data_IF_634242727223
#
_entry.id   IF_634242727223
#
_cell.length_a   1.000
_cell.length_b   1.000
_cell.length_c   1.000
_cell.angle_alpha   90.00
_cell.angle_beta   90.00
_cell.angle_gamma   90.00
#
_symmetry.space_group_name_H-M   'P 1'
#
loop_
_entity.id
_entity.type
_entity.pdbx_description
1 polymer ?
#
# COMPACT_ATOMS: atom_id res chain seq x y z
N UNK A 1 -64.26 38.53 95.42
CA UNK A 1 -62.48 38.45 95.29
C UNK A 1 -62.21 36.91 94.54
N UNK A 2 -62.54 35.53 95.27
CA UNK A 2 -62.40 33.85 94.49
C UNK A 2 -63.14 33.99 93.29
N UNK A 3 -64.38 34.49 92.92
CA UNK A 3 -65.23 34.57 91.72
C UNK A 3 -64.03 35.55 90.59
N UNK A 4 -63.51 36.55 90.98
CA UNK A 4 -62.70 37.48 90.10
C UNK A 4 -61.48 36.68 89.69
N UNK A 5 -61.05 36.30 90.86
CA UNK A 5 -59.33 35.73 91.19
C UNK A 5 -59.16 34.32 90.14
N UNK A 6 -60.62 33.19 89.98
CA UNK A 6 -60.73 32.18 88.91
C UNK A 6 -61.38 32.05 87.90
N UNK A 7 -62.05 33.59 87.06
CA UNK A 7 -61.90 34.23 85.74
C UNK A 7 -60.50 34.92 85.47
N UNK A 8 -59.89 35.64 86.45
CA UNK A 8 -58.86 36.35 85.91
C UNK A 8 -57.65 34.57 85.57
N UNK A 9 -57.57 33.30 86.12
CA UNK A 9 -56.75 32.30 86.15
C UNK A 9 -57.58 31.60 84.58
N UNK A 10 -59.18 31.60 84.50
CA UNK A 10 -59.41 31.18 83.01
C UNK A 10 -59.21 31.53 82.03
N UNK A 11 -59.15 33.03 82.26
CA UNK A 11 -58.70 33.99 80.88
C UNK A 11 -57.01 33.37 80.73
N UNK A 12 -56.06 33.75 81.52
CA UNK A 12 -54.66 33.34 81.28
C UNK A 12 -54.78 32.16 80.70
N UNK A 13 -55.42 31.10 80.98
CA UNK A 13 -55.27 29.66 80.54
C UNK A 13 -55.39 29.55 79.13
N UNK A 14 -56.66 30.63 78.50
CA UNK A 14 -57.47 30.38 77.40
C UNK A 14 -56.06 31.42 76.25
N UNK A 15 -55.43 32.62 77.15
CA UNK A 15 -54.45 32.91 76.27
C UNK A 15 -52.94 32.01 75.81
N UNK A 16 -52.91 30.90 77.00
CA UNK A 16 -52.03 30.48 77.46
C UNK A 16 -52.07 29.48 76.35
N UNK A 17 -53.49 28.88 76.24
CA UNK A 17 -54.03 27.94 74.88
C UNK A 17 -53.89 28.58 73.76
N UNK A 18 -54.27 29.73 73.03
CA UNK A 18 -54.68 30.00 72.22
C UNK A 18 -52.91 30.84 71.86
N UNK A 19 -52.11 31.27 72.45
CA UNK A 19 -50.76 31.23 72.02
C UNK A 19 -50.05 29.99 71.52
N UNK A 20 -50.43 28.86 72.30
CA UNK A 20 -49.82 27.79 72.06
C UNK A 20 -50.09 26.82 70.81
N UNK A 21 -51.37 27.34 70.63
CA UNK A 21 -52.45 26.75 69.04
C UNK A 21 -51.71 27.78 68.36
N UNK A 22 -51.33 28.83 68.04
CA UNK A 22 -50.83 29.80 67.27
C UNK A 22 -49.37 29.41 66.87
N UNK A 23 -48.66 29.42 67.73
CA UNK A 23 -47.21 28.86 67.40
C UNK A 23 -47.03 27.75 66.88
N UNK A 24 -48.14 26.53 67.13
CA UNK A 24 -48.27 24.98 66.50
C UNK A 24 -48.92 25.40 64.94
N UNK A 25 -49.59 26.46 64.92
CA UNK A 25 -49.90 26.85 63.37
C UNK A 25 -48.82 26.84 62.50
N UNK A 26 -48.18 27.90 62.91
CA UNK A 26 -46.90 28.68 62.39
C UNK A 26 -45.64 27.77 62.35
N UNK A 27 -45.49 27.10 63.14
CA UNK A 27 -45.07 26.01 62.66
C UNK A 27 -44.85 25.00 61.86
N UNK A 28 -46.15 24.49 61.85
CA UNK A 28 -46.89 23.63 60.58
C UNK A 28 -46.95 24.16 59.71
N UNK A 29 -47.02 25.62 59.45
CA UNK A 29 -47.20 26.36 58.20
C UNK A 29 -45.86 26.48 57.84
N UNK A 30 -44.58 26.55 58.51
CA UNK A 30 -43.10 26.70 58.41
C UNK A 30 -42.70 25.03 57.66
N UNK A 31 -43.21 24.07 58.14
CA UNK A 31 -42.64 22.91 57.73
C UNK A 31 -43.36 22.37 56.23
N UNK A 32 -44.42 22.73 55.78
CA UNK A 32 -45.48 22.42 54.68
C UNK A 32 -44.48 23.97 53.88
N UNK A 33 -44.15 24.66 53.94
CA UNK A 33 -43.36 25.57 53.11
C UNK A 33 -41.55 25.31 52.76
N UNK A 34 -41.34 24.46 53.57
CA UNK A 34 -39.68 23.89 53.72
C UNK A 34 -40.06 22.70 52.90
N UNK A 35 -41.44 21.82 52.98
CA UNK A 35 -41.24 20.83 52.53
C UNK A 35 -41.19 21.00 50.65
N UNK A 36 -42.53 21.98 50.56
CA UNK A 36 -42.89 22.32 49.19
C UNK A 36 -41.56 23.09 48.46
N UNK A 37 -41.14 23.57 49.58
CA UNK A 37 -39.57 24.12 48.83
C UNK A 37 -38.31 23.20 48.45
N UNK A 38 -38.56 22.11 49.02
CA UNK A 38 -37.76 20.74 49.00
C UNK A 38 -37.49 20.42 47.85
N UNK A 39 -39.30 19.74 47.67
CA UNK A 39 -39.74 19.04 46.63
C UNK A 39 -39.78 19.83 44.78
N UNK A 40 -40.04 21.44 44.83
CA UNK A 40 -39.48 22.07 43.68
C UNK A 40 -38.50 22.22 43.51
N UNK A 41 -37.08 22.06 44.26
CA UNK A 41 -35.81 22.01 44.34
C UNK A 41 -35.59 20.69 43.74
N UNK A 42 -36.20 19.45 44.45
CA UNK A 42 -35.91 18.15 43.87
C UNK A 42 -36.04 17.87 42.41
N UNK A 43 -37.40 18.43 41.53
CA UNK A 43 -38.21 18.75 40.54
C UNK A 43 -37.38 19.33 39.36
N UNK A 44 -35.85 20.39 40.06
CA UNK A 44 -35.44 21.43 39.46
C UNK A 44 -34.27 20.65 39.04
N UNK A 45 -33.88 19.81 40.34
CA UNK A 45 -32.43 19.49 40.26
C UNK A 45 -32.47 17.86 39.16
N UNK A 46 -33.69 17.25 39.38
CA UNK A 46 -33.81 16.03 38.21
C UNK A 46 -33.91 16.35 37.05
N UNK A 47 -34.61 17.36 36.80
CA UNK A 47 -35.32 17.83 35.16
C UNK A 47 -33.52 18.51 34.88
N UNK A 48 -32.48 18.80 35.66
CA UNK A 48 -31.37 19.37 35.84
C UNK A 48 -30.72 18.08 35.28
N UNK A 49 -30.30 17.06 36.03
CA UNK A 49 -29.63 16.14 34.94
C UNK A 49 -30.22 15.34 34.41
N UNK A 50 -31.85 15.34 33.98
CA UNK A 50 -32.03 14.35 32.66
C UNK A 50 -31.33 15.51 31.05
N UNK A 51 -31.58 16.48 31.53
CA UNK A 51 -31.13 17.59 30.64
C UNK A 51 -29.09 17.15 30.13
N UNK A 52 -28.72 17.06 31.28
CA UNK A 52 -27.42 16.53 31.34
C UNK A 52 -26.86 15.58 30.24
N UNK A 53 -27.62 14.62 30.58
CA UNK A 53 -27.90 13.47 30.30
C UNK A 53 -28.24 12.81 28.95
N UNK A 54 -29.16 13.70 28.50
CA UNK A 54 -29.60 14.14 27.15
C UNK A 54 -28.25 14.78 26.36
N UNK A 55 -28.17 15.51 27.14
CA UNK A 55 -26.93 16.76 26.16
C UNK A 55 -25.91 16.16 26.14
N UNK A 56 -25.04 14.81 27.09
CA UNK A 56 -24.23 13.99 26.96
C UNK A 56 -24.00 13.01 25.70
N UNK A 57 -25.58 12.63 25.68
CA UNK A 57 -25.98 11.47 24.61
C UNK A 57 -25.46 11.69 23.28
N UNK A 58 -26.09 12.96 23.32
CA UNK A 58 -25.75 13.54 21.83
C UNK A 58 -24.82 14.17 21.67
N UNK A 59 -23.87 14.31 22.33
CA UNK A 59 -22.57 14.44 22.35
C UNK A 59 -21.78 13.52 21.78
N UNK A 60 -21.91 12.09 22.42
CA UNK A 60 -21.61 11.11 22.13
C UNK A 60 -21.91 10.56 20.39
N UNK A 61 -23.11 10.47 20.42
CA UNK A 61 -23.78 10.19 19.09
C UNK A 61 -22.71 11.23 17.74
N UNK A 62 -22.73 12.52 18.29
CA UNK A 62 -21.86 13.14 17.30
C UNK A 62 -20.42 12.88 17.15
N UNK A 63 -19.74 12.70 18.45
CA UNK A 63 -18.43 12.20 18.41
C UNK A 63 -18.66 10.83 17.36
N UNK A 64 -19.36 9.73 17.58
CA UNK A 64 -19.07 8.79 16.74
C UNK A 64 -19.58 8.89 15.32
N UNK A 65 -20.44 9.89 14.45
CA UNK A 65 -20.59 10.28 13.40
C UNK A 65 -19.32 10.67 12.99
N UNK A 66 -18.38 11.24 13.89
CA UNK A 66 -17.31 12.23 13.17
C UNK A 66 -16.57 10.96 13.14
N UNK A 67 -16.16 10.79 14.04
CA UNK A 67 -15.21 9.06 13.70
C UNK A 67 -15.59 8.32 12.59
N UNK A 68 -16.62 8.20 12.38
CA UNK A 68 -16.96 6.62 11.36
C UNK A 68 -16.68 7.71 9.82
N UNK A 69 -17.29 8.90 10.05
CA UNK A 69 -16.91 9.97 8.78
C UNK A 69 -15.07 10.14 8.39
N UNK A 70 -14.74 10.32 9.10
CA UNK A 70 -13.25 10.32 9.14
C UNK A 70 -12.73 9.26 8.88
N UNK A 71 -13.02 8.24 9.44
CA UNK A 71 -12.84 6.63 9.27
C UNK A 71 -13.05 6.50 7.62
N UNK A 72 -14.14 6.47 7.27
CA UNK A 72 -14.91 6.41 5.81
C UNK A 72 -13.75 6.80 4.50
N UNK A 73 -13.44 8.44 5.05
CA UNK A 73 -12.67 9.07 4.09
C UNK A 73 -11.52 8.73 4.14
N UNK A 74 -10.77 8.06 5.16
CA UNK A 74 -9.20 8.01 5.20
C UNK A 74 -8.93 6.28 3.99
N UNK A 75 -10.34 5.81 4.30
CA UNK A 75 -10.54 4.35 3.91
C UNK A 75 -10.79 4.97 2.21
N UNK A 76 -11.40 5.56 1.60
CA UNK A 76 -11.67 5.96 0.20
C UNK A 76 -10.38 6.70 -0.53
N UNK A 77 -9.52 7.46 0.69
CA UNK A 77 -8.62 7.90 -0.18
C UNK A 77 -7.31 7.31 -0.33
N UNK A 78 -7.42 5.87 0.59
CA UNK A 78 -6.29 4.75 0.63
C UNK A 78 -6.58 4.42 -0.57
N UNK A 79 -7.87 3.87 -1.14
CA UNK A 79 -8.24 2.90 -2.10
C UNK A 79 -8.00 3.89 -3.40
N UNK A 80 -7.99 5.09 -3.49
CA UNK A 80 -7.71 6.18 -4.81
C UNK A 80 -6.26 6.21 -4.92
N UNK A 81 -5.49 6.26 -3.37
CA UNK A 81 -4.09 6.20 -4.02
C UNK A 81 -3.76 4.88 -4.24
N UNK A 82 -3.88 3.92 -4.17
CA UNK A 82 -3.79 2.51 -4.07
C UNK A 82 -4.13 2.48 -5.60
N UNK A 83 -5.23 2.88 -6.50
CA UNK A 83 -5.62 2.85 -7.52
C UNK A 83 -4.26 3.41 -8.89
N UNK A 84 -4.74 4.87 -7.99
CA UNK A 84 -3.70 5.89 -8.61
C UNK A 84 -2.10 5.52 -8.57
N UNK A 85 -2.13 4.67 -7.39
CA UNK A 85 -0.46 4.14 -7.85
C UNK A 85 -0.83 2.66 -8.98
N UNK A 86 -1.83 2.16 -8.96
CA UNK A 86 -1.31 0.92 -9.90
C UNK A 86 -1.80 1.09 -10.85
N UNK A 87 -2.55 2.36 -11.94
CA UNK A 87 -2.45 3.12 -12.69
C UNK A 87 -0.74 4.09 -13.02
N UNK A 88 -0.11 4.36 -12.37
CA UNK A 88 1.07 4.58 -12.31
C UNK A 88 2.04 3.99 -12.39
N UNK A 89 1.78 2.73 -12.19
CA UNK A 89 2.36 1.59 -12.22
C UNK A 89 2.80 0.96 -13.46
N UNK A 90 1.32 1.04 -13.97
CA UNK A 90 0.90 0.36 -15.19
C UNK A 90 1.39 1.35 -16.22
N UNK A 91 0.90 2.73 -16.21
CA UNK A 91 1.71 3.53 -17.38
C UNK A 91 3.38 3.54 -17.69
N UNK A 92 3.70 3.27 -15.99
CA UNK A 92 5.26 3.22 -15.95
C UNK A 92 6.55 1.65 -16.71
N UNK A 93 5.20 0.80 -16.50
CA UNK A 93 5.41 -0.64 -17.36
C UNK A 93 4.86 -0.45 -18.77
N UNK A 94 4.16 -0.06 -18.93
CA UNK A 94 4.27 0.59 -20.64
C UNK A 94 5.44 1.37 -21.00
N UNK A 95 6.70 1.18 -20.89
CA UNK A 95 7.59 1.86 -21.10
C UNK A 95 7.45 2.68 -22.62
N UNK A 96 7.11 4.31 -22.76
CA UNK A 96 6.95 4.73 -23.91
C UNK A 96 7.85 4.92 -25.34
N UNK A 97 9.02 4.85 -24.24
CA UNK A 97 10.17 4.66 -25.10
C UNK A 97 10.27 3.18 -25.17
N UNK A 98 9.93 1.78 -25.00
CA UNK A 98 9.96 0.91 -25.61
C UNK A 98 8.26 0.91 -27.08
N UNK A 99 7.75 1.52 -26.82
CA UNK A 99 6.78 1.71 -27.68
C UNK A 99 7.12 2.80 -29.03
N UNK A 100 7.72 3.70 -28.32
CA UNK A 100 8.59 4.29 -29.57
C UNK A 100 9.88 3.78 -30.46
N UNK A 101 10.78 2.70 -29.79
CA UNK A 101 11.33 2.25 -29.68
C UNK A 101 11.24 1.27 -31.31
N UNK A 102 9.99 0.37 -30.75
CA UNK A 102 9.26 -0.61 -31.70
C UNK A 102 8.62 -0.16 -32.72
N UNK A 103 8.05 1.20 -32.91
CA UNK A 103 7.55 1.64 -34.00
C UNK A 103 9.13 2.12 -35.02
N UNK A 104 9.67 2.71 -34.63
CA UNK A 104 11.09 3.14 -35.30
C UNK A 104 11.66 1.86 -35.89
N UNK A 105 11.99 0.53 -35.21
CA UNK A 105 12.25 -0.84 -35.93
C UNK A 105 10.89 -1.07 -36.98
N UNK A 106 9.66 -1.22 -36.68
CA UNK A 106 9.19 -1.17 -38.06
C UNK A 106 9.58 -0.41 -39.37
N UNK A 107 9.70 0.95 -38.76
CA UNK A 107 10.03 1.57 -39.91
C UNK A 107 11.08 1.17 -40.83
N UNK A 108 12.14 0.86 -40.23
CA UNK A 108 13.53 0.61 -40.62
C UNK A 108 12.98 -0.46 -41.52
N UNK A 109 12.08 -1.42 -40.92
CA UNK A 109 12.14 -2.83 -41.91
C UNK A 109 11.18 -2.76 -42.74
N UNK A 110 10.28 -1.48 -43.25
CA UNK A 110 9.54 -0.94 -43.64
C UNK A 110 10.11 -0.45 -45.27
N UNK A 111 11.42 0.48 -44.60
CA UNK A 111 12.36 1.17 -45.47
C UNK A 111 13.46 0.31 -46.35
N UNK A 112 13.82 -0.43 -45.81
CA UNK A 112 14.71 -1.79 -46.24
C UNK A 112 13.69 -2.80 -47.33
N UNK A 113 12.30 -2.37 -47.46
CA UNK A 113 11.79 -3.59 -47.78
C UNK A 113 11.48 -5.34 -47.18
N UNK A 114 11.73 -5.29 -45.75
CA UNK A 114 11.75 -6.46 -45.42
C UNK A 114 10.47 -6.66 -44.77
N UNK A 115 9.94 -7.29 -45.22
CA UNK A 115 8.16 -7.40 -44.97
C UNK A 115 8.19 -8.71 -44.19
N UNK A 116 9.35 -9.86 -44.11
CA UNK A 116 9.42 -10.60 -43.27
C UNK A 116 9.62 -10.15 -41.97
N UNK A 117 10.81 -9.85 -41.37
CA UNK A 117 11.22 -9.23 -40.58
C UNK A 117 10.40 -7.97 -39.90
N UNK A 118 9.84 -7.06 -40.14
CA UNK A 118 8.49 -6.21 -40.16
C UNK A 118 7.59 -7.68 -39.56
N UNK A 119 6.98 -8.04 -40.37
CA UNK A 119 5.83 -9.31 -39.72
C UNK A 119 6.21 -9.61 -38.25
N UNK A 120 7.32 -10.17 -38.47
CA UNK A 120 7.98 -11.22 -37.65
C UNK A 120 7.91 -10.46 -36.00
N UNK A 121 8.51 -9.15 -36.48
CA UNK A 121 8.53 -7.75 -34.77
C UNK A 121 7.49 -7.48 -34.58
N UNK A 122 6.46 -7.61 -35.74
CA UNK A 122 4.98 -6.90 -35.19
C UNK A 122 3.93 -7.57 -34.12
N UNK A 123 4.19 -9.00 -34.51
CA UNK A 123 3.68 -10.24 -34.18
C UNK A 123 4.17 -10.25 -32.67
N UNK A 124 5.38 -10.38 -32.69
CA UNK A 124 6.50 -10.69 -31.45
C UNK A 124 5.99 -9.96 -30.73
N UNK A 125 6.15 -8.48 -30.79
CA UNK A 125 5.85 -7.26 -29.78
C UNK A 125 4.42 -6.91 -29.41
N UNK A 126 3.21 -7.10 -30.20
CA UNK A 126 2.04 -7.70 -30.17
C UNK A 126 1.61 -8.78 -28.80
N UNK A 127 2.08 -9.57 -29.20
CA UNK A 127 2.13 -11.10 -28.11
C UNK A 127 2.81 -10.50 -26.64
N UNK A 128 3.99 -9.90 -26.52
CA UNK A 128 4.84 -9.36 -25.80
C UNK A 128 3.45 -8.33 -24.88
N UNK A 129 3.19 -7.04 -25.03
CA UNK A 129 2.23 -6.33 -24.92
C UNK A 129 0.88 -6.93 -24.42
N UNK A 130 0.27 -8.08 -25.16
CA UNK A 130 -1.06 -8.93 -24.28
C UNK A 130 -0.44 -9.48 -23.12
N UNK A 131 0.93 -10.07 -22.92
CA UNK A 131 1.06 -10.90 -21.56
C UNK A 131 1.55 -9.81 -20.63
N UNK A 132 2.07 -8.95 -20.69
CA UNK A 132 2.68 -7.79 -20.50
C UNK A 132 0.87 -6.76 -19.17
N UNK A 133 0.08 -6.98 -20.18
CA UNK A 133 -1.07 -6.10 -19.97
C UNK A 133 -1.82 -7.29 -19.69
N UNK A 134 -2.41 -8.06 -19.57
CA UNK A 134 -2.20 -8.94 -18.78
C UNK A 134 -2.41 -9.45 -17.56
N UNK A 135 -1.05 -9.34 -17.39
CA UNK A 135 -0.21 -10.25 -16.25
C UNK A 135 0.24 -8.91 -15.34
N UNK A 136 0.76 -7.72 -16.05
CA UNK A 136 0.89 -6.42 -15.00
C UNK A 136 -0.20 -5.53 -13.91
N UNK A 137 -1.23 -6.06 -13.88
CA UNK A 137 -2.19 -5.74 -12.55
C UNK A 137 -2.56 -6.97 -11.32
N UNK A 138 -1.70 -7.91 -11.82
CA UNK A 138 -1.57 -9.42 -10.78
C UNK A 138 -0.37 -8.94 -9.81
N UNK A 139 -0.49 -9.56 -8.47
CA UNK A 139 0.00 -9.12 -7.56
C UNK A 139 1.16 -10.50 -7.65
N UNK A 140 0.96 -11.72 -8.18
CA UNK A 140 2.08 -12.49 -8.34
C UNK A 140 1.36 -12.88 -9.67
N UNK A 141 2.49 -14.12 -10.60
CA UNK A 141 2.70 -14.72 -11.45
C UNK A 141 3.09 -16.00 -11.74
N UNK A 142 2.82 -16.83 -12.22
CA UNK A 142 3.86 -18.27 -12.45
C UNK A 142 4.78 -17.79 -12.69
N UNK A 143 6.33 -18.14 -12.28
CA UNK A 143 7.19 -18.29 -13.08
C UNK A 143 7.67 -18.44 -14.26
N UNK A 144 6.91 -19.49 -14.62
CA UNK A 144 6.73 -19.52 -16.25
C UNK A 144 6.32 -18.82 -17.08
N UNK A 145 5.01 -17.74 -16.10
CA UNK A 145 4.82 -16.80 -17.37
C UNK A 145 5.91 -15.88 -16.87
N UNK A 146 6.54 -15.39 -16.24
CA UNK A 146 7.23 -14.50 -16.41
C UNK A 146 9.02 -15.05 -17.00
N UNK A 147 9.18 -15.90 -16.84
CA UNK A 147 10.15 -16.57 -18.15
C UNK A 147 9.14 -16.47 -19.55
N UNK A 148 8.11 -16.67 -20.15
CA UNK A 148 7.32 -16.55 -21.33
C UNK A 148 7.84 -14.90 -21.68
N UNK A 149 7.41 -14.10 -20.30
CA UNK A 149 7.15 -12.93 -20.61
C UNK A 149 8.58 -12.01 -21.12
N UNK A 150 9.80 -12.94 -20.37
CA UNK A 150 11.14 -12.22 -20.65
C UNK A 150 11.99 -12.74 -21.52
N UNK A 151 10.78 -13.78 -22.24
CA UNK A 151 11.91 -14.49 -23.48
C UNK A 151 10.98 -14.13 -25.11
N UNK A 152 10.16 -13.37 -24.64
CA UNK A 152 8.95 -12.40 -25.95
C UNK A 152 9.63 -11.43 -25.75
N UNK A 153 10.40 -10.86 -24.52
CA UNK A 153 10.64 -9.12 -24.59
C UNK A 153 12.03 -9.53 -25.08
N UNK A 154 13.09 -10.33 -24.90
CA UNK A 154 14.54 -10.51 -25.33
C UNK A 154 14.63 -11.39 -26.66
N UNK A 155 13.76 -11.86 -27.17
CA UNK A 155 13.59 -11.98 -28.73
C UNK A 155 13.13 -10.79 -29.42
N UNK A 156 12.23 -9.76 -28.97
CA UNK A 156 12.24 -8.48 -29.44
C UNK A 156 13.02 -7.52 -29.46
N UNK A 157 13.86 -7.53 -28.16
CA UNK A 157 15.28 -6.64 -28.26
C UNK A 157 16.24 -7.39 -28.94
N UNK A 158 16.40 -8.73 -29.32
CA UNK A 158 17.90 -8.88 -30.24
C UNK A 158 17.11 -8.55 -31.87
N UNK A 159 15.90 -8.74 -32.34
CA UNK A 159 15.56 -8.28 -33.53
C UNK A 159 15.79 -6.64 -33.36
N UNK A 160 15.41 -6.16 -32.28
CA UNK A 160 15.79 -4.94 -32.58
C UNK A 160 17.56 -4.09 -32.67
N UNK A 161 18.03 -5.11 -32.01
CA UNK A 161 19.78 -5.39 -32.24
C UNK A 161 20.60 -6.07 -33.34
N UNK A 162 19.71 -6.57 -34.26
CA UNK A 162 20.16 -7.33 -35.55
C UNK A 162 20.93 -8.64 -34.79
N UNK A 163 20.45 -8.99 -33.84
CA UNK A 163 21.06 -10.28 -33.42
C UNK A 163 22.56 -9.86 -32.34
N UNK A 164 22.77 -8.89 -32.36
CA UNK A 164 24.31 -8.03 -31.84
C UNK A 164 24.24 -8.89 -30.28
N UNK A 165 23.66 -9.30 -29.57
CA UNK A 165 23.78 -10.13 -27.98
C UNK A 165 22.64 -11.29 -28.16
N UNK A 166 23.65 -12.27 -27.13
CA UNK A 166 22.87 -13.52 -26.62
C UNK A 166 22.06 -13.37 -25.24
N UNK A 167 21.14 -14.22 -25.02
CA UNK A 167 20.40 -14.22 -23.81
C UNK A 167 20.51 -15.79 -23.69
N UNK A 168 20.29 -15.79 -22.27
CA UNK A 168 20.04 -17.46 -21.65
C UNK A 168 19.11 -17.41 -20.44
N UNK A 169 18.30 -17.88 -20.45
CA UNK A 169 17.08 -18.32 -19.29
C UNK A 169 17.43 -19.16 -18.80
N UNK A 170 17.92 -19.35 -17.48
CA UNK A 170 17.93 -20.99 -17.11
C UNK A 170 17.05 -21.28 -15.62
N UNK A 171 16.00 -22.32 -15.64
CA UNK A 171 15.03 -22.37 -14.23
C UNK A 171 15.86 -23.41 -13.94
N UNK A 172 15.60 -23.99 -12.52
CA UNK A 172 15.48 -25.24 -11.91
C UNK A 172 14.59 -25.61 -12.49
N UNK A 173 15.00 -27.41 -12.42
CA UNK A 173 13.34 -27.75 -12.37
C UNK A 173 12.59 -27.96 -11.34
N UNK A 174 12.77 -28.07 -10.61
CA UNK A 174 11.79 -27.92 -9.33
C UNK A 174 11.09 -26.52 -9.22
N UNK A 175 10.84 -25.64 -10.54
CA UNK A 175 10.40 -24.27 -9.98
C UNK A 175 9.62 -24.63 -11.51
N UNK A 176 9.40 -25.78 -11.65
CA UNK A 176 7.99 -25.47 -13.50
C UNK A 176 7.00 -25.39 -12.83
N UNK A 177 6.57 -25.95 -10.96
CA UNK A 177 5.40 -26.44 -10.73
C UNK A 177 4.76 -24.85 -10.45
N UNK A 178 3.31 -25.01 -10.49
CA UNK A 178 2.19 -23.88 -10.61
C UNK A 178 2.41 -22.79 -9.37
N UNK A 179 3.32 -23.24 -8.08
CA UNK A 179 3.30 -23.13 -6.80
C UNK A 179 4.56 -21.70 -6.78
N UNK A 180 5.31 -21.93 -7.83
CA UNK A 180 6.48 -20.95 -7.99
C UNK A 180 5.98 -19.58 -8.63
N UNK A 181 5.27 -18.78 -7.70
CA UNK A 181 5.31 -17.61 -7.61
C UNK A 181 5.97 -16.51 -8.25
N UNK A 182 5.67 -15.28 -8.28
CA UNK A 182 6.72 -14.11 -8.53
C UNK A 182 5.96 -12.66 -8.87
N UNK A 183 6.00 -12.09 -8.37
CA UNK A 183 5.75 -10.42 -8.74
C UNK A 183 5.95 -10.20 -9.68
N UNK A 184 5.13 -9.98 -11.39
CA UNK A 184 5.29 -9.82 -12.38
C UNK A 184 6.24 -8.74 -12.44
N UNK A 185 7.32 -9.19 -14.20
CA UNK A 185 8.28 -7.77 -14.11
C UNK A 185 8.90 -7.11 -13.36
N UNK A 186 9.75 -7.62 -11.96
CA UNK A 186 10.01 -7.57 -11.53
C UNK A 186 12.17 -7.63 -11.88
N UNK A 187 12.21 -8.35 -12.31
CA UNK A 187 13.28 -8.64 -13.54
C UNK A 187 13.31 -7.71 -14.49
N UNK A 188 12.57 -6.97 -15.19
CA UNK A 188 12.66 -6.64 -16.44
C UNK A 188 13.66 -5.05 -16.11
N UNK A 189 13.65 -4.22 -14.96
CA UNK A 189 13.99 -2.77 -14.97
C UNK A 189 15.82 -3.24 -15.45
N UNK A 190 15.89 -4.70 -15.10
CA UNK A 190 17.64 -4.57 -14.75
C UNK A 190 17.77 -5.33 -15.84
N UNK A 191 17.05 -5.85 -17.10
CA UNK A 191 17.37 -6.48 -18.10
C UNK A 191 17.29 -4.88 -19.31
N UNK A 192 16.28 -4.37 -18.79
CA UNK A 192 16.39 -2.57 -19.70
C UNK A 192 18.06 -2.12 -19.56
N UNK A 193 18.69 -2.25 -18.36
CA UNK A 193 19.77 -1.49 -17.87
C UNK A 193 20.94 -2.47 -18.52
N UNK A 194 20.47 -3.60 -18.71
CA UNK A 194 21.86 -4.50 -19.01
C UNK A 194 22.15 -4.51 -20.61
N UNK A 195 20.77 -4.26 -21.46
CA UNK A 195 20.76 -3.87 -22.71
C UNK A 195 21.10 -2.84 -23.17
N UNK A 196 20.40 -1.36 -23.00
CA UNK A 196 20.32 -0.62 -22.90
C UNK A 196 21.45 0.85 -22.23
N UNK A 197 21.87 0.39 -21.50
CA UNK A 197 22.87 1.07 -20.76
C UNK A 197 23.98 0.04 -20.33
N UNK A 198 24.52 -1.20 -20.64
CA UNK A 198 25.30 -1.76 -20.30
C UNK A 198 25.47 -2.17 -22.12
N UNK A 199 25.18 -1.44 -22.87
CA UNK A 199 25.46 -1.68 -24.36
C UNK A 199 26.05 -2.90 -24.61
N UNK A 200 25.04 -3.60 -24.47
CA UNK A 200 25.11 -5.07 -24.56
C UNK A 200 25.76 -5.32 -26.34
N UNK A 201 25.15 -4.60 -27.27
CA UNK A 201 24.48 -4.67 -28.67
C UNK A 201 25.69 -3.88 -29.43
N UNK A 202 26.92 -3.22 -28.53
CA UNK A 202 27.83 -2.88 -29.20
C UNK A 202 28.82 -3.79 -28.66
N UNK A 203 28.96 -4.91 -27.72
CA UNK A 203 30.28 -5.34 -27.07
C UNK A 203 30.06 -6.69 -28.08
N UNK A 204 31.36 -7.25 -28.82
CA UNK A 204 31.52 -8.61 -29.14
C UNK A 204 31.44 -9.47 -28.16
N UNK A 205 30.21 -10.30 -28.66
CA UNK A 205 29.87 -11.45 -27.88
C UNK A 205 29.41 -11.04 -26.43
N UNK A 206 28.24 -9.91 -26.74
CA UNK A 206 27.64 -9.09 -25.77
C UNK A 206 26.15 -10.48 -25.09
N UNK A 207 26.33 -10.73 -23.68
CA UNK A 207 25.31 -11.85 -23.28
C UNK A 207 24.44 -11.13 -22.22
N UNK A 208 23.27 -11.66 -21.97
CA UNK A 208 23.00 -11.32 -20.69
C UNK A 208 22.11 -13.25 -20.64
N UNK A 209 22.27 -13.25 -18.63
CA UNK A 209 21.99 -14.24 -18.51
C UNK A 209 21.02 -14.65 -16.99
N UNK A 210 20.47 -14.82 -17.15
CA UNK A 210 19.00 -14.89 -16.40
C UNK A 210 19.03 -16.29 -15.78
N UNK A 211 18.73 -16.37 -14.59
CA UNK A 211 18.76 -17.61 -13.65
C UNK A 211 18.10 -17.60 -12.59
N UNK A 212 16.94 -18.47 -12.72
CA UNK A 212 15.34 -18.64 -11.51
C UNK A 212 16.41 -20.10 -10.34
N UNK A 213 16.90 -19.72 -9.34
CA UNK A 213 17.15 -21.38 -8.07
C UNK A 213 16.52 -21.10 -6.80
N UNK A 214 15.71 -21.77 -6.08
CA UNK A 214 15.65 -22.46 -5.24
C UNK A 214 16.52 -22.96 -4.57
N UNK A 215 16.88 -21.79 -3.35
CA UNK A 215 17.86 -22.12 -2.47
C UNK A 215 16.99 -21.64 -0.86
N UNK A 216 17.51 -22.32 0.45
CA UNK A 216 17.10 -22.45 1.35
C UNK A 216 15.98 -21.70 1.52
N UNK A 217 15.00 -21.94 1.25
CA UNK A 217 13.21 -21.60 0.80
C UNK A 217 13.42 -20.16 0.24
N UNK A 218 14.38 -19.41 -0.30
CA UNK A 218 13.97 -18.05 -0.72
C UNK A 218 14.24 -18.53 -2.69
N UNK A 219 13.28 -18.15 -3.55
CA UNK A 219 13.58 -17.58 -4.74
C UNK A 219 14.81 -17.31 -5.21
N UNK A 220 15.90 -17.43 -5.80
CA UNK A 220 16.96 -16.40 -6.12
C UNK A 220 16.88 -16.13 -7.53
N UNK A 221 16.88 -15.23 -7.95
CA UNK A 221 16.83 -14.71 -9.33
C UNK A 221 18.40 -13.90 -9.96
N UNK A 222 18.93 -14.64 -10.62
CA UNK A 222 20.22 -13.66 -10.96
C UNK A 222 20.19 -13.20 -12.20
N UNK A 223 20.58 -11.96 -12.45
CA UNK A 223 20.78 -11.67 -13.88
C UNK A 223 22.23 -11.26 -13.53
N UNK A 224 23.02 -11.92 -14.81
CA UNK A 224 23.90 -11.54 -15.71
C UNK A 224 24.80 -10.92 -16.60
N UNK A 225 25.11 -9.93 -16.83
CA UNK A 225 25.52 -9.29 -18.08
C UNK A 225 27.01 -9.06 -17.94
N UNK A 226 27.95 -9.09 -19.37
CA UNK A 226 28.91 -8.93 -19.49
C UNK A 226 28.87 -7.24 -20.17
N UNK A 227 28.41 -6.45 -19.98
CA UNK A 227 28.17 -4.87 -20.62
C UNK A 227 29.41 -3.84 -19.85
N UNK A 228 29.22 -2.76 -20.11
CA UNK A 228 30.48 -1.72 -19.99
C UNK A 228 30.71 -1.56 -18.17
N UNK A 229 29.56 -1.88 -17.50
CA UNK A 229 29.27 -2.01 -15.63
C UNK A 229 28.93 -0.44 -15.73
N UNK A 230 28.46 -0.26 -14.08
CA UNK A 230 27.82 0.80 -13.74
C UNK A 230 28.63 2.06 -13.87
N UNK A 231 30.39 1.68 -13.39
CA UNK A 231 31.29 2.94 -13.11
C UNK A 231 31.36 3.18 -14.86
N UNK A 232 31.40 2.58 -15.35
CA UNK A 232 31.54 3.41 -17.01
C UNK A 232 30.36 4.31 -17.51
N UNK A 233 29.03 3.70 -17.38
CA UNK A 233 28.28 4.46 -17.79
C UNK A 233 27.42 5.84 -16.64
N UNK A 234 28.22 5.97 -15.47
CA UNK A 234 28.01 7.43 -14.91
C UNK A 234 28.86 8.58 -15.80
N UNK A 235 29.39 8.34 -16.00
CA UNK A 235 30.01 9.17 -16.52
C UNK A 235 29.19 9.78 -17.84
N UNK A 236 28.27 9.31 -18.19
CA UNK A 236 27.02 9.91 -19.50
C UNK A 236 26.20 10.48 -18.19
N UNK A 237 26.09 11.95 -17.92
CA UNK A 237 25.09 12.76 -16.85
C UNK A 237 23.68 12.46 -17.17
N UNK A 238 23.10 12.21 -18.20
CA UNK A 238 21.55 11.57 -18.63
C UNK A 238 20.94 10.52 -18.39
N UNK A 239 22.21 9.87 -17.82
CA UNK A 239 21.37 8.01 -17.70
C UNK A 239 20.84 7.92 -16.61
N UNK A 240 21.75 8.73 -15.58
CA UNK A 240 21.71 8.51 -14.18
C UNK A 240 20.28 8.63 -13.48
N UNK A 241 19.70 9.50 -13.43
CA UNK A 241 18.01 9.88 -12.99
C UNK A 241 16.87 8.28 -13.38
N UNK A 242 16.90 7.76 -14.26
CA UNK A 242 16.10 6.86 -14.64
C UNK A 242 16.72 5.11 -13.97
N UNK A 243 17.98 5.65 -13.79
CA UNK A 243 18.51 3.98 -13.46
C UNK A 243 18.59 4.07 -12.11
N UNK A 244 18.10 5.10 -11.20
CA UNK A 244 18.39 5.06 -10.17
C UNK A 244 16.44 4.62 -9.28
N UNK A 245 16.11 5.29 -10.04
CA UNK A 245 14.47 5.17 -10.51
C UNK A 245 13.65 3.55 -10.33
N UNK A 246 14.25 3.23 -10.98
CA UNK A 246 14.25 1.87 -11.82
C UNK A 246 14.57 0.57 -10.47
N UNK A 247 16.18 1.20 -9.70
CA UNK A 247 16.00 0.01 -8.95
C UNK A 247 15.63 0.79 -7.69
N UNK A 248 14.89 1.76 -7.72
CA UNK A 248 14.74 2.37 -6.43
C UNK A 248 12.87 1.88 -6.08
N UNK A 249 12.02 1.63 -7.52
CA UNK A 249 10.77 1.07 -7.56
C UNK A 249 10.88 -0.13 -7.38
N UNK A 250 11.86 -0.93 -7.99
CA UNK A 250 12.23 -2.58 -7.59
C UNK A 250 12.25 -2.73 -5.86
N UNK A 251 13.15 -1.80 -4.91
CA UNK A 251 13.35 -2.17 -3.86
C UNK A 251 12.06 -1.65 -2.69
N UNK A 252 11.28 -0.80 -3.12
CA UNK A 252 10.07 -0.41 -2.42
C UNK A 252 9.21 -1.67 -2.81
N UNK A 253 9.01 -2.22 -4.23
CA UNK A 253 8.46 -3.31 -4.27
C UNK A 253 8.64 -4.36 -3.73
N UNK A 254 9.86 -4.69 -3.29
CA UNK A 254 10.59 -6.19 -2.18
C UNK A 254 10.21 -5.42 -0.89
N UNK A 255 10.38 -4.08 -0.23
CA UNK A 255 9.97 -3.94 1.09
C UNK A 255 8.78 -4.17 1.44
N UNK A 256 8.09 -3.44 0.57
CA UNK A 256 6.14 -3.55 0.76
C UNK A 256 5.98 -5.02 0.68
N UNK A 257 6.59 -6.17 -0.08
CA UNK A 257 6.36 -7.49 0.02
C UNK A 257 6.60 -7.65 1.23
N UNK A 258 8.20 -7.77 1.88
CA UNK A 258 8.13 -7.89 3.32
C UNK A 258 7.61 -7.38 4.47
N UNK A 259 6.99 -6.35 4.22
CA UNK A 259 6.36 -5.86 5.23
C UNK A 259 4.90 -6.20 5.04
N UNK A 260 3.85 -6.57 3.73
CA UNK A 260 2.97 -7.62 3.80
C UNK A 260 2.51 -9.09 4.11
N UNK A 261 3.89 -9.55 3.56
CA UNK A 261 3.82 -10.98 4.14
C UNK A 261 4.62 -11.70 5.07
N UNK A 262 5.66 -10.62 6.01
CA UNK A 262 6.30 -10.87 7.20
C UNK A 262 7.48 -11.53 6.51
N UNK A 263 8.36 -11.45 5.89
CA UNK A 263 9.37 -11.54 4.54
C UNK A 263 10.73 -10.79 4.65
N UNK A 264 11.46 -11.91 4.45
CA UNK A 264 13.27 -10.97 4.30
C UNK A 264 13.71 -10.94 3.04
N UNK A 265 13.12 -10.48 2.00
CA UNK A 265 13.53 -10.52 0.36
C UNK A 265 13.90 -9.27 0.35
N UNK A 266 15.39 -9.51 -0.76
CA UNK A 266 16.47 -8.00 -0.78
C UNK A 266 16.75 -8.38 -2.06
N UNK A 267 17.71 -7.65 -2.11
CA UNK A 267 18.04 -7.57 -3.66
C UNK A 267 19.63 -6.38 -3.39
N UNK A 268 20.34 -6.92 -4.09
CA UNK A 268 21.73 -7.15 -4.35
C UNK A 268 22.38 -6.75 -5.92
N UNK A 269 23.08 -6.01 -5.49
CA UNK A 269 23.28 -5.41 -7.14
C UNK A 269 25.31 -5.10 -7.00
N UNK A 270 25.90 -6.03 -8.03
CA UNK A 270 27.48 -5.87 -8.16
C UNK A 270 27.96 -5.37 -9.22
N UNK A 271 28.89 -5.00 -9.66
CA UNK A 271 29.64 -4.52 -10.94
C UNK A 271 30.97 -5.83 -10.75
N UNK A 272 31.29 -6.23 -12.14
CA UNK A 272 32.15 -6.91 -12.15
C UNK A 272 33.45 -6.26 -12.87
N UNK A 273 34.36 -5.01 -12.24
CA UNK A 273 34.99 -4.66 -12.61
C UNK A 273 36.41 -5.20 -12.40
N UNK A 274 36.78 -6.11 -13.22
CA UNK A 274 38.71 -6.66 -12.95
C UNK A 274 39.06 -6.39 -13.95
N UNK A 275 40.51 -6.95 -14.38
CA UNK A 275 41.26 -6.91 -15.93
C UNK A 275 40.53 -7.83 -16.60
N UNK A 276 39.91 -8.32 -16.22
CA UNK A 276 39.58 -10.02 -16.85
C UNK A 276 37.97 -9.87 -17.03
N UNK A 277 36.82 -9.18 -16.75
CA UNK A 277 35.79 -8.98 -17.04
C UNK A 277 35.25 -7.58 -16.16
N UNK A 278 34.18 -7.10 -17.50
CA UNK A 278 33.31 -5.92 -17.00
C UNK A 278 31.79 -6.63 -17.06
N UNK A 279 31.10 -5.96 -16.44
CA UNK A 279 29.50 -6.16 -16.80
C UNK A 279 28.74 -5.89 -14.98
N UNK A 280 27.53 -6.53 -15.16
CA UNK A 280 26.88 -6.09 -13.96
C UNK A 280 26.43 -7.61 -13.31
N UNK A 281 26.11 -8.26 -12.15
CA UNK A 281 24.88 -9.15 -11.72
C UNK A 281 24.22 -8.30 -10.66
N UNK A 282 22.96 -9.27 -11.10
CA UNK A 282 21.79 -8.56 -9.91
C UNK A 282 20.98 -9.97 -9.44
N UNK A 283 21.37 -9.98 -7.68
CA UNK A 283 20.49 -10.63 -6.98
C UNK A 283 19.25 -10.27 -6.41
N UNK A 284 17.89 -10.92 -6.84
CA UNK A 284 16.72 -10.85 -6.43
C UNK A 284 16.79 -12.06 -5.58
N UNK A 285 16.65 -11.93 -4.19
CA UNK A 285 16.09 -13.12 -3.50
C UNK A 285 14.56 -12.51 -2.97
N UNK A 286 13.24 -13.67 -3.42
CA UNK A 286 12.21 -13.37 -2.38
C UNK A 286 11.93 -14.82 -2.21
N UNK A 287 10.58 -14.76 -1.23
CA UNK A 287 10.08 -15.95 -0.60
C UNK A 287 9.66 -16.96 -1.59
N UNK A 288 9.63 -18.41 -1.27
CA UNK A 288 9.48 -18.93 -2.67
C UNK A 288 8.06 -19.00 -2.73
N UNK A 289 7.35 -19.55 -1.35
CA UNK A 289 5.89 -19.56 -1.12
C UNK A 289 5.07 -18.35 0.07
N UNK A 290 4.87 -17.17 -0.95
CA UNK A 290 4.08 -16.18 0.20
C UNK A 290 2.79 -16.70 0.24
N UNK A 291 2.01 -17.93 0.46
CA UNK A 291 1.14 -18.18 0.62
C UNK A 291 0.47 -19.03 1.10
N UNK A 292 1.73 -19.57 1.26
CA UNK A 292 1.91 -21.08 2.53
C UNK A 292 2.71 -20.25 3.97
N UNK A 293 2.85 -19.14 4.01
CA UNK A 293 3.36 -18.35 4.96
C UNK A 293 2.16 -17.72 5.96
N UNK A 294 0.76 -17.78 5.04
CA UNK A 294 -0.12 -17.19 5.57
C UNK A 294 -1.20 -17.94 6.66
N UNK A 295 -0.48 -19.33 6.26
CA UNK A 295 -1.61 -20.71 6.91
C UNK A 295 -1.16 -20.88 8.43
N UNK A 296 -0.10 -20.25 8.46
CA UNK A 296 0.73 -20.57 10.07
C UNK A 296 0.61 -19.14 10.97
#
# INVERSE_FOLDING_TARGET
KIAELSESYRSEQRERRIKSQADSIERARQDVYVSQTKLENSDLRNNLQRYIIIAFLIIVVLAGIIIFYRWNQTKIKQERKEAEMSQTLLRAQMNPHFVFNAMSVIQSYIYENDIENSTKFLVNCSRLMRLILENSPKEFIPIRTEVEILNKYLETQKLRFEDRFQFFIETEDNLTDEFAIIPPMITQPFIENSIEHGQLHTIEGGFIRIRFAKEKGMLNITIEDNGIGRNSSRQNKKSSAHKSMAMEITRERIDNLNSKYRTEGFMHVEDFDNQARTGTRVLIALPYNVETTLQN
#
